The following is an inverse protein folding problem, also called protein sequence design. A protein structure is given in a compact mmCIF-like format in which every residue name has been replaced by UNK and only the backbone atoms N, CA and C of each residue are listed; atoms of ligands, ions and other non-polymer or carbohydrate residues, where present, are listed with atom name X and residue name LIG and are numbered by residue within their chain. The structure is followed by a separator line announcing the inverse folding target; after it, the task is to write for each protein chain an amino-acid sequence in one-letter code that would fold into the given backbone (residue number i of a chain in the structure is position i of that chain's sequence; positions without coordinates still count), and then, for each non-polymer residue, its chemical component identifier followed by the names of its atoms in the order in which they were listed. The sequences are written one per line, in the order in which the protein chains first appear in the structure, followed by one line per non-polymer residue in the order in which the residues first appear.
data_IF_712337093320
#
_entry.id   IF_712337093320
#
_cell.length_a   1.000
_cell.length_b   1.000
_cell.length_c   1.000
_cell.angle_alpha   90.00
_cell.angle_beta   90.00
_cell.angle_gamma   90.00
#
_symmetry.space_group_name_H-M   'P 1'
#
loop_
_entity.id
_entity.type
_entity.pdbx_description
1 polymer ?
#
# COMPACT_ATOMS: atom_id res chain seq x y z
N UNK A 1 45.06 4.47 34.81
CA UNK A 1 44.22 4.57 33.68
C UNK A 1 43.63 3.68 33.23
N UNK A 2 42.81 2.50 32.68
CA UNK A 2 42.93 1.11 32.31
C UNK A 2 42.29 2.18 31.20
N UNK A 3 43.02 1.76 30.15
CA UNK A 3 42.48 2.24 28.09
C UNK A 3 41.57 1.30 27.77
N UNK A 4 40.06 1.71 27.76
CA UNK A 4 39.57 1.06 27.11
C UNK A 4 39.53 0.86 25.77
N UNK A 5 39.46 -1.01 25.78
CA UNK A 5 39.75 -1.32 24.33
C UNK A 5 38.41 -1.39 23.45
N UNK A 6 38.60 -0.98 22.08
CA UNK A 6 37.00 -1.25 21.16
C UNK A 6 37.76 -1.66 19.71
N UNK A 7 36.43 -2.53 19.50
CA UNK A 7 36.79 -3.50 18.32
C UNK A 7 35.62 -3.00 17.35
N UNK A 8 35.72 -3.56 15.79
CA UNK A 8 35.51 -3.48 14.71
C UNK A 8 35.07 -4.80 14.07
N UNK A 9 33.93 -4.82 13.11
CA UNK A 9 33.14 -5.92 12.45
C UNK A 9 34.96 -6.93 12.11
N UNK A 10 35.96 -6.36 11.43
CA UNK A 10 36.91 -7.08 11.10
C UNK A 10 37.62 -7.83 11.90
N UNK A 11 37.60 -7.08 12.95
CA UNK A 11 38.54 -7.73 14.64
C UNK A 11 38.07 -9.31 15.20
N UNK A 12 36.75 -9.30 14.18
CA UNK A 12 36.47 -10.53 15.02
C UNK A 12 35.90 -11.37 13.90
N UNK A 13 35.93 -13.41 14.62
CA UNK A 13 35.34 -13.89 13.56
C UNK A 13 34.32 -14.72 14.62
N UNK A 14 33.03 -15.42 14.02
CA UNK A 14 32.32 -16.28 14.39
C UNK A 14 33.00 -17.40 14.37
N UNK A 15 33.16 -18.19 15.76
CA UNK A 15 33.76 -19.47 15.84
C UNK A 15 32.29 -20.66 15.29
N UNK A 16 32.40 -21.54 14.68
CA UNK A 16 31.39 -22.39 14.69
C UNK A 16 31.30 -23.22 15.81
N UNK A 17 30.03 -23.52 15.62
CA UNK A 17 29.54 -24.21 16.80
C UNK A 17 28.64 -25.61 15.98
N UNK A 18 28.20 -26.67 16.53
CA UNK A 18 27.34 -27.52 16.30
C UNK A 18 25.85 -27.24 16.42
N UNK A 19 25.49 -27.78 15.34
CA UNK A 19 23.81 -27.00 14.42
C UNK A 19 22.83 -27.98 14.70
N UNK A 20 21.78 -27.98 15.10
CA UNK A 20 20.93 -28.98 14.84
C UNK A 20 19.97 -28.36 14.06
N UNK A 21 19.91 -27.12 13.25
CA UNK A 21 19.23 -26.91 11.98
C UNK A 21 19.76 -27.54 10.82
N UNK A 22 18.86 -28.14 10.21
CA UNK A 22 18.99 -29.26 9.43
C UNK A 22 19.14 -28.59 7.55
N UNK A 23 18.43 -27.21 7.44
CA UNK A 23 18.16 -26.77 6.35
C UNK A 23 17.96 -25.30 6.55
N UNK A 24 18.48 -24.19 5.68
CA UNK A 24 18.88 -23.02 5.68
C UNK A 24 17.31 -22.16 5.86
N UNK A 25 16.76 -23.51 5.58
CA UNK A 25 14.98 -22.42 5.40
C UNK A 25 14.20 -22.70 7.17
N UNK A 26 15.13 -23.67 8.09
CA UNK A 26 14.40 -23.37 9.20
C UNK A 26 14.93 -22.22 10.24
N UNK A 27 16.09 -21.60 9.71
CA UNK A 27 16.57 -20.31 10.41
C UNK A 27 15.44 -19.62 10.35
N UNK A 28 15.21 -18.91 11.73
CA UNK A 28 14.10 -17.66 12.24
C UNK A 28 14.82 -16.21 11.89
N UNK A 29 14.55 -15.11 10.99
CA UNK A 29 15.26 -14.06 11.10
C UNK A 29 14.47 -13.13 11.72
N UNK A 30 13.30 -13.27 12.18
CA UNK A 30 12.32 -12.29 12.58
C UNK A 30 13.01 -11.45 14.07
N UNK A 31 12.49 -10.66 14.13
CA UNK A 31 13.31 -9.97 15.07
C UNK A 31 12.63 -8.21 15.07
N UNK A 32 12.88 -8.09 16.68
CA UNK A 32 12.29 -6.61 17.12
C UNK A 32 12.94 -5.11 17.07
N UNK A 33 12.26 -4.65 15.88
CA UNK A 33 12.77 -3.03 16.18
C UNK A 33 12.37 -2.19 17.01
N UNK A 34 11.24 -2.19 17.53
CA UNK A 34 10.79 -1.67 19.09
C UNK A 34 10.09 -2.20 19.32
N UNK A 35 9.60 -1.72 21.11
CA UNK A 35 8.79 -2.46 21.75
C UNK A 35 7.45 -3.16 21.61
N UNK A 36 6.85 -2.37 20.38
CA UNK A 36 5.77 -3.02 19.53
C UNK A 36 5.80 -3.18 17.75
N UNK A 37 7.15 -2.88 17.51
CA UNK A 37 7.02 -3.11 15.93
C UNK A 37 8.20 -4.50 15.63
N UNK A 38 7.42 -5.51 15.37
CA UNK A 38 8.72 -6.61 14.94
C UNK A 38 8.57 -6.73 13.11
N UNK A 39 10.00 -7.23 12.66
CA UNK A 39 10.34 -7.40 11.35
C UNK A 39 10.05 -9.17 10.96
N UNK A 40 10.10 -8.69 9.50
CA UNK A 40 10.39 -10.59 9.46
C UNK A 40 12.14 -11.06 9.14
N UNK A 41 12.47 -9.81 8.51
CA UNK A 41 13.91 -9.80 8.39
C UNK A 41 14.53 -8.40 9.35
N UNK A 42 15.79 -9.10 10.19
CA UNK A 42 16.60 -7.70 10.52
C UNK A 42 17.16 -6.68 9.50
N UNK A 43 16.82 -5.76 8.51
CA UNK A 43 17.47 -4.87 7.45
C UNK A 43 16.06 -3.78 7.17
N UNK A 44 16.86 -2.79 7.65
CA UNK A 44 16.18 -1.13 7.71
C UNK A 44 16.86 -0.63 6.79
N UNK A 45 16.39 -0.18 5.64
CA UNK A 45 16.72 0.81 4.83
C UNK A 45 17.28 2.34 5.60
N UNK A 46 18.50 3.29 4.90
CA UNK A 46 19.14 4.49 5.96
C UNK A 46 17.94 5.71 5.41
N UNK A 47 17.91 6.01 6.26
CA UNK A 47 17.56 7.31 6.17
C UNK A 47 17.89 8.66 5.78
N UNK A 48 18.36 8.26 4.30
CA UNK A 48 19.00 9.08 3.50
C UNK A 48 18.46 9.25 2.09
N UNK A 49 18.20 10.49 1.62
CA UNK A 49 18.12 11.11 0.78
C UNK A 49 18.02 10.40 -0.59
N UNK A 50 19.15 9.69 -1.12
CA UNK A 50 19.91 8.98 -2.44
C UNK A 50 19.51 7.18 -1.84
N UNK A 51 18.78 7.11 -0.79
CA UNK A 51 18.21 5.89 -0.45
C UNK A 51 16.89 5.30 -0.31
N UNK A 52 16.49 6.07 0.21
CA UNK A 52 15.29 5.64 0.74
C UNK A 52 13.60 6.84 0.66
N UNK A 53 13.16 6.78 -0.45
CA UNK A 53 11.60 7.39 -0.53
C UNK A 53 10.52 6.31 -0.52
N UNK A 54 9.51 6.53 -0.61
CA UNK A 54 8.23 5.83 -0.77
C UNK A 54 9.20 3.97 -1.99
N UNK A 55 9.40 4.60 -2.96
CA UNK A 55 9.60 3.14 -3.75
C UNK A 55 10.77 1.74 -3.07
N UNK A 56 11.71 2.62 -2.43
CA UNK A 56 12.43 1.58 -1.19
C UNK A 56 11.84 1.66 0.15
N UNK A 57 10.94 2.01 0.59
CA UNK A 57 10.62 1.71 1.75
C UNK A 57 9.59 0.85 1.27
N UNK A 58 8.52 0.83 0.02
CA UNK A 58 8.01 -0.03 -0.41
C UNK A 58 8.63 -1.28 -0.54
N UNK A 59 9.66 -1.95 -0.94
CA UNK A 59 10.46 -2.92 -1.26
C UNK A 59 11.31 -3.52 0.10
N UNK A 60 11.37 -2.95 0.50
CA UNK A 60 12.12 -3.12 2.35
C UNK A 60 10.35 -3.49 3.02
N UNK A 61 9.34 -3.20 2.94
CA UNK A 61 8.65 -3.61 3.93
C UNK A 61 8.03 -5.37 3.07
N UNK A 62 8.09 -5.21 1.39
CA UNK A 62 7.81 -6.40 0.98
C UNK A 62 8.63 -7.38 1.18
N UNK A 63 10.07 -6.82 1.35
CA UNK A 63 10.88 -8.11 1.93
C UNK A 63 10.58 -8.50 3.37
N UNK A 64 9.92 -7.80 4.20
CA UNK A 64 10.05 -7.80 5.29
C UNK A 64 10.70 -7.13 6.13
N UNK A 65 11.66 -6.01 5.45
CA UNK A 65 12.41 -5.08 6.56
C UNK A 65 11.11 -3.72 7.09
N UNK A 66 12.47 -3.10 6.84
CA UNK A 66 11.56 -1.51 6.74
C UNK A 66 12.48 -0.09 6.15
N UNK A 67 11.70 0.19 5.45
CA UNK A 67 12.38 1.88 5.01
C UNK A 67 11.94 2.59 5.77
N UNK A 68 12.77 3.67 6.00
CA UNK A 68 13.19 4.99 7.19
C UNK A 68 12.70 6.11 5.78
N UNK A 69 11.74 6.89 5.94
CA UNK A 69 11.58 7.98 4.58
C UNK A 69 12.78 9.40 5.21
N UNK A 70 13.75 9.89 4.34
CA UNK A 70 14.48 10.76 5.20
C UNK A 70 13.67 11.93 5.44
N UNK A 71 14.64 13.13 6.11
CA UNK A 71 13.81 14.70 5.97
C UNK A 71 14.18 15.70 5.05
N UNK A 72 14.91 15.26 4.37
CA UNK A 72 15.11 16.19 3.43
C UNK A 72 14.05 16.24 2.09
N UNK A 73 12.67 16.60 2.88
CA UNK A 73 11.31 16.91 2.28
C UNK A 73 10.27 17.89 3.18
N UNK A 74 9.69 18.63 2.74
CA UNK A 74 8.85 19.48 3.22
C UNK A 74 7.84 18.67 3.89
N UNK A 75 7.28 19.03 5.23
CA UNK A 75 6.21 18.04 5.86
C UNK A 75 5.50 17.45 5.19
N UNK A 76 4.45 17.97 4.09
CA UNK A 76 3.82 17.91 3.17
C UNK A 76 3.96 16.83 1.96
N UNK A 77 5.76 17.10 1.53
CA UNK A 77 5.86 15.79 1.00
C UNK A 77 6.64 14.62 1.39
N UNK A 78 7.05 14.64 3.11
CA UNK A 78 7.09 13.62 3.65
C UNK A 78 6.12 12.78 4.05
N UNK A 79 4.96 13.46 4.12
CA UNK A 79 3.66 12.96 4.83
C UNK A 79 3.13 11.87 3.07
N UNK A 80 3.04 12.89 2.24
CA UNK A 80 2.87 12.05 0.71
C UNK A 80 3.93 10.76 0.67
N UNK A 81 5.18 11.00 1.08
CA UNK A 81 5.94 10.15 0.61
C UNK A 81 5.18 8.59 1.87
N UNK A 82 5.01 9.02 2.87
CA UNK A 82 4.48 7.75 3.69
C UNK A 82 2.97 7.46 3.51
N UNK A 83 2.37 7.76 2.95
CA UNK A 83 0.82 7.55 2.39
C UNK A 83 1.15 6.88 0.82
N UNK A 84 2.05 6.85 0.24
CA UNK A 84 2.07 6.32 -0.95
C UNK A 84 2.84 4.95 -0.40
N UNK A 85 3.38 4.57 0.46
CA UNK A 85 4.04 3.12 1.57
C UNK A 85 2.52 2.54 1.31
N UNK A 86 1.94 3.29 2.70
CA UNK A 86 0.57 2.60 3.59
C UNK A 86 -0.44 2.25 2.42
N UNK A 87 -0.27 2.96 1.18
CA UNK A 87 -1.33 2.19 -0.11
C UNK A 87 -0.70 1.67 -0.29
N UNK A 88 0.27 0.94 -0.88
CA UNK A 88 1.15 -0.01 -2.39
C UNK A 88 0.98 -1.78 -1.45
N UNK A 89 0.58 -1.29 -0.32
CA UNK A 89 0.22 -3.04 0.32
C UNK A 89 -0.69 -3.35 0.77
N UNK A 90 -1.73 -2.25 1.05
CA UNK A 90 -3.26 -2.94 1.79
C UNK A 90 -3.93 -3.35 0.95
N UNK A 91 -4.31 -4.74 1.41
CA UNK A 91 -5.38 -5.64 0.90
C UNK A 91 -6.88 -4.53 0.44
N UNK A 92 -7.28 -3.94 1.67
CA UNK A 92 -8.24 -2.92 1.99
C UNK A 92 -7.66 -1.79 1.78
N UNK A 93 -8.28 -0.83 0.52
CA UNK A 93 -7.76 0.25 0.40
C UNK A 93 -9.12 1.18 1.38
N UNK A 94 -8.90 1.84 2.24
CA UNK A 94 -9.34 2.09 3.20
C UNK A 94 -10.32 3.77 2.92
N UNK A 95 -9.36 4.45 1.92
CA UNK A 95 -9.62 5.44 1.41
C UNK A 95 -9.54 5.71 0.19
N UNK A 96 -10.49 4.92 -0.99
CA UNK A 96 -10.46 5.06 -2.21
C UNK A 96 -10.47 5.85 -2.91
N UNK A 97 -9.88 6.61 -4.14
CA UNK A 97 -10.06 7.59 -4.42
C UNK A 97 -11.81 7.82 -5.19
N UNK A 98 -12.20 9.03 -5.25
CA UNK A 98 -13.92 9.10 -5.62
C UNK A 98 -13.64 10.13 -6.89
N UNK A 99 -14.87 10.58 -7.44
CA UNK A 99 -15.30 11.44 -8.54
C UNK A 99 -16.53 11.06 -8.43
N UNK A 100 -17.27 12.54 -8.51
CA UNK A 100 -18.96 12.78 -8.69
C UNK A 100 -19.34 12.70 -9.84
N UNK A 101 -20.60 12.22 -10.08
CA UNK A 101 -21.28 11.97 -11.48
C UNK A 101 -21.38 13.18 -12.04
N UNK A 102 -21.70 14.51 -11.78
CA UNK A 102 -21.99 15.34 -12.22
C UNK A 102 -20.37 16.17 -12.97
N UNK A 103 -18.68 15.43 -13.12
CA UNK A 103 -17.80 15.98 -13.14
C UNK A 103 -17.45 15.49 -14.56
N UNK A 104 -16.91 15.82 -15.26
CA UNK A 104 -16.62 15.55 -16.79
C UNK A 104 -15.55 14.12 -16.81
N UNK A 105 -15.53 13.62 -17.69
CA UNK A 105 -14.36 12.61 -18.00
C UNK A 105 -13.23 13.01 -17.88
N UNK A 106 -12.53 14.38 -18.67
CA UNK A 106 -11.54 14.78 -18.66
C UNK A 106 -10.84 15.28 -17.08
N UNK A 107 -11.60 15.64 -16.24
CA UNK A 107 -11.26 15.67 -15.09
C UNK A 107 -11.07 14.34 -14.24
N UNK A 108 -11.72 13.27 -14.48
CA UNK A 108 -11.28 11.99 -14.17
C UNK A 108 -10.08 11.26 -14.97
N UNK A 109 -10.19 11.91 -15.91
CA UNK A 109 -8.71 11.13 -16.34
C UNK A 109 -7.32 11.66 -16.02
N UNK A 110 -7.50 13.48 -16.15
CA UNK A 110 -6.62 13.77 -15.17
C UNK A 110 -6.18 13.75 -13.72
N UNK A 111 -6.98 13.10 -13.22
CA UNK A 111 -7.53 12.94 -11.70
C UNK A 111 -6.80 11.43 -11.29
N UNK A 112 -7.01 10.33 -12.47
CA UNK A 112 -6.11 9.26 -12.55
C UNK A 112 -4.92 9.57 -12.35
N UNK A 113 -4.74 9.67 -13.76
CA UNK A 113 -3.53 10.10 -13.97
C UNK A 113 -2.75 10.58 -12.67
N UNK A 114 -3.28 12.16 -12.23
CA UNK A 114 -2.47 12.61 -11.38
C UNK A 114 -2.02 11.48 -10.27
N UNK A 115 -3.11 10.74 -9.87
CA UNK A 115 -3.01 9.98 -8.47
C UNK A 115 -2.50 8.46 -9.13
N UNK A 116 -2.17 8.38 -10.12
CA UNK A 116 -1.25 7.14 -10.99
C UNK A 116 -2.21 5.95 -10.45
N UNK A 117 -3.87 5.89 -10.95
CA UNK A 117 -4.89 5.04 -10.27
C UNK A 117 -5.33 4.48 -11.64
N UNK A 118 -5.80 3.21 -11.28
CA UNK A 118 -6.73 2.63 -12.73
C UNK A 118 -8.41 2.52 -12.81
N UNK A 119 -8.76 3.19 -11.84
CA UNK A 119 -10.03 3.88 -11.28
C UNK A 119 -10.17 4.49 -10.74
N UNK A 120 -11.19 4.69 -10.54
CA UNK A 120 -12.39 6.31 -9.38
C UNK A 120 -13.15 5.46 -8.95
N UNK A 121 -13.98 5.62 -8.24
CA UNK A 121 -15.12 5.16 -7.26
C UNK A 121 -16.29 6.18 -7.95
N UNK A 122 -17.49 6.33 -7.82
CA UNK A 122 -18.31 7.46 -8.15
C UNK A 122 -19.00 7.31 -7.14
N UNK A 123 -19.33 8.71 -6.67
CA UNK A 123 -20.01 8.63 -5.26
C UNK A 123 -20.56 9.95 -5.51
N UNK A 124 -22.19 10.11 -4.80
CA UNK A 124 -22.04 11.48 -4.34
C UNK A 124 -21.77 11.89 -3.21
N UNK A 125 -22.58 12.96 -2.93
CA UNK A 125 -22.14 13.95 -1.51
C UNK A 125 -22.04 12.90 -0.37
N UNK A 126 -23.19 11.62 0.20
CA UNK A 126 -23.11 11.27 0.98
C UNK A 126 -22.17 10.33 1.22
N UNK A 127 -21.37 10.06 -0.08
CA UNK A 127 -20.19 9.31 -0.06
C UNK A 127 -21.06 7.47 -0.16
N UNK A 128 -22.18 7.76 -0.98
CA UNK A 128 -23.29 6.70 -1.58
C UNK A 128 -22.39 6.30 -3.09
N UNK A 129 -22.42 5.02 -2.87
CA UNK A 129 -21.78 4.50 -4.36
C UNK A 129 -22.91 4.55 -5.27
N UNK A 130 -22.64 5.14 -6.46
CA UNK A 130 -23.22 5.42 -8.00
C UNK A 130 -23.14 4.70 -8.78
N UNK A 131 -21.55 4.20 -9.11
CA UNK A 131 -20.66 3.56 -9.89
C UNK A 131 -19.60 3.37 -10.26
N UNK A 132 -18.67 2.62 -11.11
CA UNK A 132 -17.04 2.45 -10.92
C UNK A 132 -16.76 3.07 -12.44
N UNK A 133 -16.09 4.15 -12.56
CA UNK A 133 -14.94 4.58 -13.87
C UNK A 133 -13.59 3.49 -13.68
N UNK A 134 -13.14 3.07 -14.85
CA UNK A 134 -11.93 2.24 -14.81
C UNK A 134 -11.11 2.68 -15.76
N UNK A 135 -10.00 1.87 -16.36
CA UNK A 135 -9.30 2.70 -16.97
C UNK A 135 -9.73 2.02 -18.57
N UNK A 136 -10.59 0.44 -18.61
CA UNK A 136 -11.19 0.11 -19.50
C UNK A 136 -12.29 1.16 -20.63
N UNK A 137 -12.99 1.39 -19.48
CA UNK A 137 -14.24 2.31 -20.18
C UNK A 137 -13.59 3.55 -20.45
N UNK A 138 -12.65 4.35 -19.90
CA UNK A 138 -11.37 5.61 -20.96
C UNK A 138 -11.35 4.92 -21.88
N UNK A 139 -10.97 3.61 -22.12
CA UNK A 139 -10.52 3.64 -23.44
C UNK A 139 -11.25 3.52 -24.46
N UNK A 140 -12.72 2.93 -24.10
CA UNK A 140 -13.37 2.58 -25.45
C UNK A 140 -13.81 3.87 -25.43
N UNK A 141 -13.48 5.25 -25.02
CA UNK A 141 -14.36 6.38 -25.52
C UNK A 141 -13.55 7.35 -26.59
N UNK A 142 -14.48 8.08 -27.52
CA UNK A 142 -13.86 8.57 -28.69
C UNK A 142 -13.01 10.19 -27.66
N UNK A 143 -12.36 10.84 -28.39
CA UNK A 143 -12.19 12.08 -28.21
C UNK A 143 -13.08 13.09 -27.91
N UNK A 144 -14.21 13.29 -28.48
CA UNK A 144 -15.14 13.98 -28.28
C UNK A 144 -15.94 13.87 -26.84
N UNK A 145 -15.74 12.41 -26.11
CA UNK A 145 -16.29 12.10 -25.43
C UNK A 145 -15.90 12.33 -23.77
N UNK A 146 -14.80 13.27 -24.14
CA UNK A 146 -14.47 13.96 -22.52
C UNK A 146 -15.06 14.93 -22.36
N UNK A 147 -15.88 15.56 -22.51
CA UNK A 147 -16.92 16.51 -22.31
C UNK A 147 -18.37 16.06 -21.77
N UNK A 148 -18.31 14.52 -21.64
CA UNK A 148 -19.25 13.59 -21.05
C UNK A 148 -19.11 13.62 -19.88
N UNK A 149 -20.53 13.43 -19.05
CA UNK A 149 -20.63 13.57 -17.73
C UNK A 149 -19.97 11.76 -17.11
N UNK A 150 -19.38 11.95 -16.26
CA UNK A 150 -19.07 10.15 -15.65
C UNK A 150 -19.71 9.56 -15.38
N UNK A 151 -21.21 10.36 -14.83
CA UNK A 151 -22.85 9.44 -14.61
C UNK A 151 -22.98 8.38 -16.32
N UNK A 152 -22.62 9.31 -17.52
CA UNK A 152 -23.04 8.76 -18.56
C UNK A 152 -22.34 7.94 -18.98
N UNK A 153 -20.57 7.34 -18.66
CA UNK A 153 -20.08 6.45 -19.04
C UNK A 153 -19.37 5.41 -17.89
N UNK A 154 -19.93 6.07 -17.11
CA UNK A 154 -19.42 4.66 -15.66
C UNK A 154 -20.40 3.75 -15.50
N UNK A 155 -19.87 2.62 -15.09
CA UNK A 155 -20.59 1.32 -15.16
C UNK A 155 -21.28 1.64 -13.39
N UNK A 156 -22.41 1.23 -13.52
CA UNK A 156 -23.62 1.72 -12.65
C UNK A 156 -23.94 0.60 -11.81
N UNK A 157 -24.09 -0.75 -12.44
CA UNK A 157 -24.29 -1.93 -11.64
C UNK A 157 -23.26 -2.61 -11.05
N UNK A 158 -22.76 -2.03 -10.13
CA UNK A 158 -21.12 -2.09 -9.22
C UNK A 158 -21.51 -3.29 -8.35
N UNK A 159 -20.67 -4.46 -8.59
CA UNK A 159 -20.95 -5.90 -7.17
C UNK A 159 -20.22 -5.30 -6.31
N UNK A 160 -20.55 -5.15 -4.96
CA UNK A 160 -20.49 -4.71 -3.82
C UNK A 160 -19.69 -5.51 -2.99
N UNK A 161 -19.44 -5.53 -1.65
CA UNK A 161 -18.88 -5.73 -0.49
C UNK A 161 -19.34 -5.10 0.89
N UNK A 162 -19.64 -6.36 2.12
CA UNK A 162 -19.54 -5.62 3.38
C UNK A 162 -17.85 -5.23 3.59
N UNK A 163 -18.23 -3.86 4.28
CA UNK A 163 -16.76 -3.77 4.88
C UNK A 163 -16.26 -4.74 6.34
N UNK A 164 -15.42 -5.01 5.94
CA UNK A 164 -15.19 -6.55 6.94
C UNK A 164 -14.87 -7.70 6.19
N UNK A 165 -15.33 -8.16 5.26
CA UNK A 165 -15.22 -9.30 4.42
C UNK A 165 -13.47 -9.94 4.36
N UNK A 166 -13.64 -11.27 4.30
CA UNK A 166 -12.82 -11.66 4.87
C UNK A 166 -11.82 -11.51 3.17
N UNK A 167 -10.36 -11.79 3.18
CA UNK A 167 -9.91 -11.83 2.34
C UNK A 167 -10.16 -13.31 0.97
N UNK A 168 -10.48 -14.10 1.97
CA UNK A 168 -10.59 -15.28 0.89
C UNK A 168 -11.80 -15.30 -0.34
N UNK A 169 -12.99 -14.57 1.11
CA UNK A 169 -14.14 -14.81 0.42
C UNK A 169 -14.39 -13.32 -0.50
N UNK A 170 -13.66 -12.70 -0.24
CA UNK A 170 -13.63 -11.14 -1.45
C UNK A 170 -12.60 -11.84 -2.65
N UNK A 171 -11.43 -12.58 -2.54
CA UNK A 171 -10.81 -13.14 -3.61
C UNK A 171 -12.00 -14.08 -4.86
N UNK A 172 -12.95 -14.80 -3.92
CA UNK A 172 -14.09 -15.67 -4.80
C UNK A 172 -14.80 -14.86 -5.34
N UNK A 173 -15.49 -13.85 -4.66
CA UNK A 173 -16.29 -12.67 -5.30
C UNK A 173 -15.82 -12.37 -6.37
N UNK A 174 -14.61 -11.67 -6.48
CA UNK A 174 -13.27 -11.37 -7.73
C UNK A 174 -13.51 -12.41 -8.97
N UNK A 175 -13.31 -13.57 -8.23
CA UNK A 175 -13.07 -14.72 -9.21
C UNK A 175 -14.53 -15.18 -10.17
N UNK A 176 -15.56 -15.48 -9.39
CA UNK A 176 -16.87 -15.65 -9.33
C UNK A 176 -17.62 -14.21 -10.74
N UNK A 177 -17.26 -13.23 -10.63
CA UNK A 177 -17.70 -12.14 -11.25
C UNK A 177 -16.77 -11.62 -12.23
N UNK A 178 -15.48 -11.99 -12.50
CA UNK A 178 -14.16 -11.87 -13.29
C UNK A 178 -14.10 -10.23 -13.37
N UNK A 179 -14.43 -9.64 -12.15
CA UNK A 179 -13.67 -8.31 -11.86
C UNK A 179 -12.80 -7.86 -11.08
N UNK A 180 -12.27 -6.86 -11.65
CA UNK A 180 -10.68 -6.69 -10.81
C UNK A 180 -10.99 -5.81 -9.37
N UNK A 181 -11.96 -4.97 -9.32
CA UNK A 181 -12.25 -3.99 -8.14
C UNK A 181 -13.50 -4.29 -7.29
N UNK A 182 -13.33 -4.17 -6.07
CA UNK A 182 -14.42 -4.73 -5.31
C UNK A 182 -14.55 -3.84 -4.32
N UNK A 183 -15.68 -2.74 -4.44
CA UNK A 183 -16.08 -1.43 -3.28
C UNK A 183 -16.64 -2.35 -2.41
N UNK A 184 -15.99 -1.31 -1.19
CA UNK A 184 -16.42 -2.59 0.00
C UNK A 184 -17.70 -1.41 0.87
N UNK A 185 -18.86 -1.83 0.65
CA UNK A 185 -20.21 -0.81 1.55
C UNK A 185 -19.84 -0.93 3.20
N UNK A 186 -20.59 0.37 3.72
CA UNK A 186 -21.00 -0.36 5.09
C UNK A 186 -22.49 -0.54 5.05
N UNK A 187 -22.76 -0.78 6.13
CA UNK A 187 -24.84 -0.98 6.15
C UNK A 187 -25.60 0.34 5.74
N UNK A 188 -24.63 1.21 5.98
CA UNK A 188 -25.42 2.51 4.90
C UNK A 188 -25.52 2.30 3.79
N UNK A 189 -24.69 1.78 3.10
CA UNK A 189 -24.52 1.72 1.49
C UNK A 189 -23.83 2.80 1.39
N UNK A 190 -22.84 3.42 2.05
CA UNK A 190 -21.92 3.89 1.77
C UNK A 190 -19.97 3.49 1.83
N UNK A 191 -19.77 3.78 0.66
CA UNK A 191 -18.14 3.19 0.73
C UNK A 191 -16.97 3.16 1.59
N UNK A 192 -16.92 2.77 1.70
CA UNK A 192 -15.73 2.45 3.33
C UNK A 192 -14.13 1.74 3.11
N UNK A 193 -13.89 0.90 1.34
CA UNK A 193 -13.40 0.49 1.19
C UNK A 193 -13.07 0.01 0.04
N UNK A 194 -11.90 -0.28 -0.76
CA UNK A 194 -12.02 -1.18 -2.64
C UNK A 194 -10.98 -2.04 -1.93
N UNK A 195 -11.44 -3.20 -2.49
CA UNK A 195 -10.21 -4.46 -2.46
C UNK A 195 -10.02 -4.66 -4.06
N UNK A 196 -9.02 -4.89 -4.76
CA UNK A 196 -8.49 -4.70 -6.31
C UNK A 196 -7.77 -6.45 -6.41
N UNK A 197 -8.12 -7.01 -7.36
CA UNK A 197 -7.39 -8.46 -7.56
C UNK A 197 -5.91 -8.31 -7.77
N UNK A 198 -5.51 -7.10 -8.02
CA UNK A 198 -3.86 -7.01 -8.20
C UNK A 198 -3.26 -7.18 -6.69
N UNK A 199 -3.90 -6.29 -5.46
CA UNK A 199 -3.30 -6.61 -4.20
C UNK A 199 -3.79 -7.52 -3.51
N UNK A 200 -4.24 -8.14 -3.83
CA UNK A 200 -4.58 -9.83 -4.28
C UNK A 200 -3.51 -10.83 -4.42
N UNK A 201 -2.73 -10.47 -5.51
CA UNK A 201 -1.73 -11.24 -5.92
C UNK A 201 -0.42 -11.02 -5.57
N UNK A 202 -0.45 -9.51 -5.20
CA UNK A 202 0.54 -9.01 -4.44
C UNK A 202 0.64 -9.65 -3.06
N UNK A 203 -0.13 -9.59 -2.34
CA UNK A 203 -0.39 -10.55 -0.78
C UNK A 203 0.18 -11.70 -1.29
N UNK A 204 0.06 -12.52 -2.57
CA UNK A 204 0.36 -14.05 -2.40
C UNK A 204 1.85 -13.89 -2.92
N UNK A 205 2.38 -12.49 -3.49
CA UNK A 205 3.82 -12.65 -4.08
C UNK A 205 4.98 -12.12 -2.55
N UNK A 206 4.63 -11.38 -1.46
CA UNK A 206 5.28 -11.52 -0.42
C UNK A 206 4.94 -11.47 0.99
N UNK A 207 5.09 -13.21 0.80
CA UNK A 207 4.97 -13.96 2.07
C UNK A 207 5.72 -13.19 3.54
N UNK A 208 6.67 -12.98 3.57
CA UNK A 208 7.46 -12.62 4.55
C UNK A 208 7.09 -10.76 4.54
N UNK A 209 5.66 -10.27 4.05
CA UNK A 209 5.70 -9.05 4.17
C UNK A 209 5.78 -8.52 5.63
N UNK A 210 6.98 -7.35 5.81
CA UNK A 210 6.37 -6.23 7.25
C UNK A 210 4.99 -5.22 7.30
N UNK A 211 3.81 -5.32 8.03
CA UNK A 211 2.86 -5.15 7.51
C UNK A 211 2.32 -4.74 9.25
N UNK A 212 1.40 -4.08 9.12
CA UNK A 212 0.94 -3.54 10.54
C UNK A 212 -0.49 -4.13 10.43
N UNK A 213 -1.23 -4.11 11.77
CA UNK A 213 -2.10 -5.11 12.28
C UNK A 213 -3.53 -4.67 11.29
N UNK A 214 -3.58 -3.77 10.25
CA UNK A 214 -4.52 -3.10 8.93
C UNK A 214 -4.07 -4.36 7.55
N UNK A 215 -3.11 -4.84 8.19
CA UNK A 215 -2.47 -5.44 6.69
C UNK A 215 -2.16 -4.53 5.86
N UNK A 216 -1.25 -3.33 5.89
CA UNK A 216 -0.74 -2.40 5.21
C UNK A 216 1.13 -2.12 5.40
N UNK A 217 1.26 -2.28 4.57
CA UNK A 217 3.23 -2.00 4.85
C UNK A 217 3.67 -1.04 5.66
N UNK A 218 4.59 -1.91 6.74
CA UNK A 218 5.50 -0.99 7.37
C UNK A 218 6.27 0.22 7.16
N UNK A 219 6.45 1.58 7.76
CA UNK A 219 7.18 1.92 7.15
C UNK A 219 7.35 2.84 8.46
N UNK A 220 8.98 3.75 8.12
CA UNK A 220 9.49 4.66 9.46
C UNK A 220 9.61 6.01 8.67
N UNK A 221 10.10 7.15 9.53
CA UNK A 221 10.08 8.77 8.72
C UNK A 221 11.10 9.55 9.92
N UNK A 222 11.94 9.35 9.29
CA UNK A 222 13.38 10.32 10.36
C UNK A 222 12.60 11.90 10.50
N UNK A 223 12.84 12.41 11.85
CA UNK A 223 12.34 13.22 12.30
C UNK A 223 13.53 14.48 12.88
N UNK A 224 14.00 15.95 12.81
CA UNK A 224 14.74 16.49 13.28
C UNK A 224 14.53 16.13 15.15
N UNK A 225 15.61 16.97 15.77
CA UNK A 225 16.06 17.23 17.66
C UNK A 225 15.30 18.95 17.34
N UNK A 226 15.37 19.26 16.18
CA UNK A 226 15.27 20.92 16.09
C UNK A 226 14.05 21.11 15.05
N UNK A 227 13.15 21.67 15.49
CA UNK A 227 11.99 22.33 15.07
C UNK A 227 12.32 22.80 12.87
N UNK A 228 11.40 21.83 12.75
CA UNK A 228 11.31 21.57 10.88
C UNK A 228 10.61 22.60 10.48
#
# INVERSE_FOLDING_TARGET
MEIREGLTFDDVLLVPKRSSVVTRSQTNLQTKLSRNISLNIPIISANMDTVTESAMAVAMAREGGIGIIHRFLTIPEQVNEVLKVKRSGSIIIENPYFIRPDQTVKEAIEYMREKSVSGLLVTDSDMKLEGILTRRDIIMLEPDDQKKLVKEVMTSDVITANFGIGISEAKEILRKNCIEKLPLLNEKGNVKGLITSKDIIHAGNYPSASKDKKGRPLVGAAVGVKGD
#
